data_IF_801337788652
#
_entry.id   IF_801337788652
#
_cell.length_a   1.000
_cell.length_b   1.000
_cell.length_c   1.000
_cell.angle_alpha   90.00
_cell.angle_beta   90.00
_cell.angle_gamma   90.00
#
_symmetry.space_group_name_H-M   'P 1'
#
loop_
_entity.id
_entity.type
_entity.pdbx_description
1 polymer ?
#
# COMPACT_ATOMS: atom_id res chain seq x y z
N UNK A 1 -36.63 -17.70 -3.95
CA UNK A 1 -34.79 -18.50 -3.91
C UNK A 1 -34.13 -17.79 -2.38
N UNK A 2 -33.91 -18.84 -1.45
CA UNK A 2 -32.88 -18.34 -0.51
C UNK A 2 -31.42 -17.98 -1.09
N UNK A 3 -30.47 -17.27 -1.49
CA UNK A 3 -29.15 -16.83 -1.62
C UNK A 3 -28.28 -18.03 -0.46
N UNK A 4 -27.70 -18.70 -0.92
CA UNK A 4 -26.67 -19.31 0.27
C UNK A 4 -25.10 -18.46 0.62
N UNK A 5 -25.79 -18.59 1.95
CA UNK A 5 -24.78 -17.76 3.18
C UNK A 5 -23.36 -18.17 2.47
N UNK A 6 -22.93 -19.74 2.45
CA UNK A 6 -21.49 -19.92 1.62
C UNK A 6 -21.03 -19.68 0.32
N UNK A 7 -22.41 -19.33 -0.45
CA UNK A 7 -21.76 -18.37 -1.93
C UNK A 7 -21.50 -16.90 -1.66
N UNK A 8 -22.44 -16.18 -1.07
CA UNK A 8 -22.43 -15.37 -0.51
C UNK A 8 -21.01 -14.56 0.12
N UNK A 9 -21.16 -15.01 1.08
CA UNK A 9 -19.43 -15.09 1.79
C UNK A 9 -18.15 -15.02 1.43
N UNK A 10 -18.05 -16.37 0.19
CA UNK A 10 -16.95 -16.02 -0.58
C UNK A 10 -17.21 -14.73 -1.75
N UNK A 11 -17.99 -14.35 -2.52
CA UNK A 11 -18.45 -13.19 -2.84
C UNK A 11 -17.54 -11.96 -1.99
N UNK A 12 -18.54 -12.00 -0.95
CA UNK A 12 -18.16 -10.69 -0.11
C UNK A 12 -16.41 -10.95 0.06
N UNK A 13 -16.12 -11.87 0.62
CA UNK A 13 -14.12 -11.88 1.00
C UNK A 13 -13.67 -11.75 -0.33
N UNK A 14 -14.11 -12.14 -1.52
CA UNK A 14 -13.03 -11.98 -3.08
C UNK A 14 -13.22 -10.68 -3.03
N UNK A 15 -14.38 -9.92 -2.83
CA UNK A 15 -14.33 -8.55 -3.03
C UNK A 15 -13.43 -8.01 -2.12
N UNK A 16 -13.60 -7.97 -0.98
CA UNK A 16 -12.63 -7.21 -0.13
C UNK A 16 -11.19 -7.54 0.02
N UNK A 17 -11.05 -8.78 -0.38
CA UNK A 17 -9.54 -9.12 -0.52
C UNK A 17 -8.82 -8.38 -2.01
N UNK A 18 -9.29 -8.44 -2.83
CA UNK A 18 -9.05 -8.01 -4.41
C UNK A 18 -8.54 -6.72 -4.39
N UNK A 19 -9.47 -6.09 -3.54
CA UNK A 19 -9.14 -4.14 -3.46
C UNK A 19 -8.12 -4.00 -2.58
N UNK A 20 -8.42 -4.68 -1.07
CA UNK A 20 -6.93 -4.82 -0.13
C UNK A 20 -6.02 -5.08 -1.11
N UNK A 21 -5.47 -6.04 -1.16
CA UNK A 21 -4.22 -6.78 -2.09
C UNK A 21 -3.25 -5.55 -2.44
N UNK A 22 -3.67 -4.47 -3.19
CA UNK A 22 -3.36 -3.32 -4.17
C UNK A 22 -2.59 -2.73 -3.35
N UNK A 23 -2.97 -2.18 -1.97
CA UNK A 23 -2.18 -0.90 -1.40
C UNK A 23 -1.10 -1.78 0.04
N UNK A 24 -0.87 -3.15 0.30
CA UNK A 24 0.04 -3.79 1.01
C UNK A 24 0.74 -4.37 -0.20
N UNK A 25 1.16 -4.48 -1.23
CA UNK A 25 1.36 -5.21 -2.63
C UNK A 25 2.20 -3.47 -2.93
N UNK A 26 2.09 -2.63 -3.48
CA UNK A 26 2.09 -1.24 -3.37
C UNK A 26 3.15 -0.75 -2.61
N UNK A 27 2.91 -0.76 -1.86
CA UNK A 27 3.52 -0.02 0.07
C UNK A 27 4.75 -0.67 0.19
N UNK A 28 4.96 -2.14 0.17
CA UNK A 28 6.14 -2.72 0.28
C UNK A 28 6.88 -2.22 -0.23
N UNK A 29 6.56 -1.89 -1.72
CA UNK A 29 7.57 -2.10 -2.93
C UNK A 29 8.07 -0.24 -2.41
N UNK A 30 6.98 0.65 -2.06
CA UNK A 30 7.09 1.90 -2.15
C UNK A 30 8.39 1.91 -0.62
N UNK A 31 8.16 1.52 0.31
CA UNK A 31 9.03 1.38 1.49
C UNK A 31 10.17 1.20 0.94
N UNK A 32 10.83 -0.27 0.08
CA UNK A 32 11.81 -0.54 0.12
C UNK A 32 12.32 1.03 -0.82
N UNK A 33 11.96 1.41 -1.95
CA UNK A 33 12.32 2.72 -2.97
C UNK A 33 12.45 3.20 -2.11
N UNK A 34 11.65 4.10 -1.18
CA UNK A 34 12.05 5.14 -0.28
C UNK A 34 13.05 5.08 1.07
N UNK A 35 13.48 3.75 0.92
CA UNK A 35 14.77 3.34 2.13
C UNK A 35 16.12 3.33 0.93
N UNK A 36 15.98 3.29 -0.11
CA UNK A 36 17.05 3.12 -1.79
C UNK A 36 17.28 4.55 -1.95
N UNK A 37 16.39 5.31 -1.97
CA UNK A 37 16.47 6.75 -2.13
C UNK A 37 16.97 7.55 -1.08
N UNK A 38 16.29 7.52 0.11
CA UNK A 38 17.36 7.81 1.30
C UNK A 38 18.42 7.60 1.78
N UNK A 39 19.16 6.05 1.46
CA UNK A 39 20.42 5.33 1.48
C UNK A 39 21.04 6.21 0.67
N UNK A 40 20.67 6.17 -0.88
CA UNK A 40 21.29 7.18 -1.78
C UNK A 40 21.64 8.33 -1.36
N UNK A 41 21.01 9.20 -1.03
CA UNK A 41 21.04 10.65 -0.16
C UNK A 41 22.19 10.64 0.76
N UNK A 42 22.07 9.85 1.64
CA UNK A 42 22.68 9.79 2.74
C UNK A 42 24.29 9.26 2.22
N UNK A 43 24.73 8.58 1.02
CA UNK A 43 25.85 8.51 0.59
C UNK A 43 25.95 9.33 -0.25
N UNK A 44 25.56 10.25 -0.79
CA UNK A 44 25.96 11.19 -1.86
C UNK A 44 25.53 12.70 -1.62
N UNK A 45 25.05 13.05 -0.35
CA UNK A 45 24.76 14.52 -0.21
C UNK A 45 23.84 15.00 -1.18
N UNK A 46 22.97 14.42 -1.88
CA UNK A 46 22.62 14.78 -3.11
C UNK A 46 20.96 15.42 -2.67
N UNK A 47 20.46 16.78 -2.90
CA UNK A 47 18.99 17.04 -2.36
C UNK A 47 18.43 16.84 -2.81
N UNK A 48 18.83 15.78 -4.50
CA UNK A 48 17.32 15.35 -5.65
C UNK A 48 17.17 14.29 -4.97
N UNK A 49 17.77 13.67 -4.14
CA UNK A 49 17.06 12.31 -3.52
C UNK A 49 16.54 12.86 -2.28
N UNK A 50 16.34 13.74 -1.59
CA UNK A 50 15.63 14.20 -0.89
C UNK A 50 14.10 14.68 -1.36
N UNK A 51 14.16 15.59 -2.61
CA UNK A 51 12.79 15.65 -3.33
C UNK A 51 12.09 14.71 -3.91
N UNK A 52 12.54 13.77 -4.22
CA UNK A 52 11.81 12.72 -4.48
C UNK A 52 11.13 11.71 -3.37
N UNK A 53 12.07 11.72 -2.61
CA UNK A 53 11.35 10.71 -1.08
C UNK A 53 10.44 11.72 -0.94
N UNK A 54 10.73 13.22 -0.44
CA UNK A 54 9.33 13.65 0.17
C UNK A 54 8.33 13.90 -0.59
N UNK A 55 8.61 13.68 -2.05
CA UNK A 55 7.03 13.64 -3.13
C UNK A 55 6.29 11.95 -2.87
N UNK A 56 7.16 10.95 -2.37
CA UNK A 56 6.71 9.69 -2.37
C UNK A 56 6.20 9.35 -1.40
N UNK A 57 7.13 9.52 0.09
CA UNK A 57 6.48 9.96 1.02
C UNK A 57 4.52 10.02 1.27
N UNK A 58 4.34 11.09 0.83
CA UNK A 58 3.15 11.66 0.73
C UNK A 58 2.56 10.52 0.03
N UNK A 59 2.36 9.59 -1.11
CA UNK A 59 1.90 9.14 -1.60
C UNK A 59 2.01 7.79 -0.88
N UNK A 60 2.63 7.34 -0.38
CA UNK A 60 3.14 6.01 0.89
C UNK A 60 2.38 6.25 2.26
N UNK A 61 2.04 7.40 2.22
CA UNK A 61 1.19 7.55 3.55
C UNK A 61 -0.20 7.45 3.14
N UNK A 62 -0.91 7.92 1.85
CA UNK A 62 -1.95 8.33 1.58
C UNK A 62 -2.52 6.22 1.36
N UNK A 63 -1.40 5.46 0.71
CA UNK A 63 -2.07 4.71 0.26
C UNK A 63 -2.19 3.34 1.59
N UNK A 64 -0.70 3.78 2.39
CA UNK A 64 -0.98 3.01 3.61
C UNK A 64 -1.84 2.94 4.37
N UNK A 65 -2.56 4.29 4.74
CA UNK A 65 -3.40 4.53 5.55
C UNK A 65 -4.91 3.29 4.71
N UNK A 66 -5.04 3.95 3.38
CA UNK A 66 -6.32 3.21 2.68
C UNK A 66 -5.86 1.32 2.81
N UNK A 67 -4.69 0.99 2.98
CA UNK A 67 -4.31 -0.38 3.10
C UNK A 67 -4.61 -0.66 4.57
N UNK A 68 -4.52 0.00 5.57
CA UNK A 68 -5.01 -0.14 7.15
C UNK A 68 -6.41 -0.37 7.16
N UNK A 69 -7.03 0.04 6.71
CA UNK A 69 -8.74 0.63 6.68
C UNK A 69 -9.36 -0.51 5.83
N UNK A 70 -8.62 -0.57 5.01
CA UNK A 70 -9.49 -2.07 3.88
C UNK A 70 -8.95 -3.48 4.76
N UNK A 71 -7.53 -3.50 5.47
CA UNK A 71 -7.39 -4.39 6.52
C UNK A 71 -8.11 -4.86 7.47
N UNK A 72 -8.70 -3.99 7.82
CA UNK A 72 -9.54 -3.61 9.58
C UNK A 72 -10.75 -4.59 8.65
N UNK A 73 -11.16 -4.74 7.57
CA UNK A 73 -12.31 -5.28 7.47
C UNK A 73 -12.26 -6.77 6.52
N UNK A 74 -11.48 -7.07 6.79
CA UNK A 74 -10.96 -8.73 6.35
C UNK A 74 -10.90 -9.16 8.04
#
# INVERSE_FOLDING_TARGET
>A
MELDPLILSRIQFAFVISFHIIFPAFTIGLAAWLATIEGARLFTGNALYRRVFDFWLKVFAVSFGMGVVTGIVM
#
